data_IF_194032912992
#
_entry.id   IF_194032912992
#
_cell.length_a   1.000
_cell.length_b   1.000
_cell.length_c   1.000
_cell.angle_alpha   90.00
_cell.angle_beta   90.00
_cell.angle_gamma   90.00
#
_symmetry.space_group_name_H-M   'P 1'
#
loop_
_entity.id
_entity.type
_entity.pdbx_description
1 polymer ?
#
# COMPACT_ATOMS: atom_id res chain seq x y z
N UNK A 1 5.99 -5.97 -21.11
CA UNK A 1 7.70 -5.69 -20.21
C UNK A 1 6.76 -4.95 -18.51
N UNK A 2 7.82 -5.77 -17.80
CA UNK A 2 7.54 -5.16 -16.82
C UNK A 2 8.51 -4.63 -15.69
N UNK A 3 8.28 -3.80 -14.66
CA UNK A 3 9.53 -2.87 -13.91
C UNK A 3 9.37 -3.30 -12.74
N UNK A 4 11.00 -2.80 -12.36
CA UNK A 4 11.03 -3.07 -10.64
C UNK A 4 11.23 -1.95 -10.19
N UNK A 5 9.92 -2.09 -9.46
CA UNK A 5 9.24 -0.91 -8.30
C UNK A 5 11.08 -0.92 -7.14
N UNK A 6 11.26 0.56 -6.44
CA UNK A 6 12.11 0.94 -5.45
C UNK A 6 12.36 -0.31 -4.71
N UNK A 7 11.20 -1.19 -4.37
CA UNK A 7 11.05 -2.02 -2.84
C UNK A 7 11.01 -3.35 -3.88
N UNK A 8 11.84 -3.71 -5.09
CA UNK A 8 11.58 -4.84 -5.54
C UNK A 8 10.87 -5.62 -6.07
N UNK A 9 9.60 -5.33 -6.38
CA UNK A 9 8.10 -5.45 -6.69
C UNK A 9 8.57 -5.66 -8.35
N UNK A 10 7.69 -6.79 -8.96
CA UNK A 10 7.03 -6.57 -10.34
C UNK A 10 6.19 -5.47 -10.61
N UNK A 11 6.12 -4.46 -11.30
CA UNK A 11 5.13 -3.45 -11.99
C UNK A 11 5.08 -3.55 -13.38
N UNK A 12 3.65 -3.43 -13.49
CA UNK A 12 3.09 -3.60 -14.89
C UNK A 12 2.82 -1.79 -15.30
N UNK A 13 3.79 -1.68 -15.92
CA UNK A 13 3.75 -0.50 -16.57
C UNK A 13 2.20 -0.28 -17.48
N UNK A 14 1.25 0.82 -17.50
CA UNK A 14 0.13 1.59 -18.00
C UNK A 14 -0.50 3.01 -18.50
N UNK A 15 -0.34 3.25 -19.21
CA UNK A 15 -0.56 4.33 -19.63
C UNK A 15 -1.83 4.83 -20.26
N UNK A 16 -2.17 6.68 -19.79
CA UNK A 16 -3.67 6.95 -20.00
C UNK A 16 -3.41 7.54 -21.18
N UNK A 17 -2.36 7.41 -22.18
CA UNK A 17 -2.34 7.95 -23.48
C UNK A 17 -1.32 7.40 -24.10
N UNK A 18 -1.55 7.42 -25.25
CA UNK A 18 -0.58 7.06 -26.67
C UNK A 18 0.45 7.69 -26.51
N UNK A 19 0.33 9.14 -26.40
CA UNK A 19 1.37 9.96 -26.06
C UNK A 19 2.37 9.81 -25.31
N UNK A 20 1.70 9.67 -23.94
CA UNK A 20 2.68 9.31 -23.00
C UNK A 20 3.78 7.62 -23.18
N UNK A 21 2.94 6.93 -24.12
CA UNK A 21 3.65 5.34 -24.45
C UNK A 21 4.41 5.37 -24.86
N UNK A 22 4.54 6.68 -26.11
CA UNK A 22 5.68 6.92 -27.11
C UNK A 22 6.44 8.04 -27.02
N UNK A 23 6.10 8.50 -25.58
CA UNK A 23 7.20 9.36 -24.73
C UNK A 23 8.13 8.46 -24.02
N UNK A 24 7.37 7.69 -23.47
CA UNK A 24 8.75 6.34 -22.66
C UNK A 24 8.99 5.78 -23.62
N UNK A 25 8.32 4.94 -24.37
CA UNK A 25 8.88 3.92 -25.64
C UNK A 25 8.64 4.29 -27.07
N UNK A 26 9.22 4.78 -27.79
CA UNK A 26 9.32 5.22 -28.85
C UNK A 26 8.72 4.58 -30.01
N UNK A 27 9.07 2.92 -30.26
CA UNK A 27 8.87 1.99 -30.79
C UNK A 27 7.70 1.06 -29.98
N UNK A 28 6.89 1.54 -29.51
CA UNK A 28 5.47 0.81 -28.30
C UNK A 28 4.83 1.10 -29.55
N UNK A 29 3.78 0.05 -29.63
CA UNK A 29 2.18 -0.45 -30.12
C UNK A 29 1.31 -0.47 -29.31
N UNK A 30 0.45 1.11 -29.55
CA UNK A 30 -0.57 1.23 -28.29
C UNK A 30 -1.58 0.11 -28.59
N UNK A 31 -1.96 -0.55 -27.65
CA UNK A 31 -2.96 -1.23 -27.54
C UNK A 31 -4.19 -0.66 -26.57
N UNK A 32 -5.10 0.14 -26.43
CA UNK A 32 -6.38 0.51 -25.97
C UNK A 32 -7.05 -0.48 -25.53
N UNK A 33 -7.16 -0.52 -23.85
CA UNK A 33 -7.77 -1.52 -23.18
C UNK A 33 -8.35 -0.69 -22.07
N UNK A 34 -9.64 -1.15 -21.67
CA UNK A 34 -10.36 -0.95 -19.94
C UNK A 34 -9.14 -1.00 -19.53
N UNK A 35 -9.33 -0.14 -18.26
CA UNK A 35 -8.43 -0.71 -17.06
C UNK A 35 -8.59 -1.59 -16.42
N UNK A 36 -10.01 -2.06 -16.10
CA UNK A 36 -10.21 -3.26 -15.61
C UNK A 36 -9.75 -4.38 -15.66
N UNK A 37 -9.33 -4.57 -17.88
CA UNK A 37 -8.49 -5.39 -18.08
C UNK A 37 -7.13 -4.98 -18.41
N UNK A 38 -6.56 -4.20 -18.48
CA UNK A 38 -5.33 -3.92 -18.09
C UNK A 38 -4.91 -3.81 -16.64
N UNK A 39 -5.56 -4.31 -15.31
CA UNK A 39 -5.41 -4.87 -14.06
C UNK A 39 -5.69 -6.27 -14.50
N UNK A 40 -6.43 -7.10 -14.68
CA UNK A 40 -6.86 -8.04 -14.96
C UNK A 40 -5.11 -8.86 -15.77
N UNK A 41 -5.02 -8.43 -16.84
CA UNK A 41 -3.40 -8.96 -17.05
C UNK A 41 -2.61 -8.74 -16.55
N UNK A 42 -2.15 -7.61 -15.66
CA UNK A 42 -0.98 -7.46 -14.40
C UNK A 42 -1.44 -8.58 -13.61
N UNK A 43 -2.18 -8.62 -13.01
CA UNK A 43 -2.51 -9.82 -11.85
C UNK A 43 -1.83 -11.42 -12.74
N UNK A 44 -2.77 -11.33 -13.94
CA UNK A 44 -2.55 -12.40 -14.95
C UNK A 44 -0.83 -12.95 -14.89
N UNK A 45 -0.09 -11.62 -14.95
CA UNK A 45 1.46 -12.01 -15.57
C UNK A 45 2.62 -11.66 -14.09
N UNK A 46 1.84 -11.74 -12.85
CA UNK A 46 2.14 -11.99 -11.69
C UNK A 46 2.72 -10.15 -11.23
N UNK A 47 2.41 -9.42 -12.16
CA UNK A 47 2.17 -7.96 -11.27
C UNK A 47 1.59 -7.86 -10.10
N UNK A 48 2.26 -7.15 -9.29
CA UNK A 48 2.12 -6.79 -7.42
C UNK A 48 1.58 -5.15 -7.56
N UNK A 49 2.12 -4.36 -8.77
CA UNK A 49 1.82 -2.92 -9.18
C UNK A 49 1.41 -2.27 -10.22
N UNK A 50 0.37 -1.39 -10.67
CA UNK A 50 0.64 -0.79 -11.54
C UNK A 50 1.19 0.55 -11.51
N UNK A 51 1.68 0.75 -12.56
CA UNK A 51 2.54 2.18 -12.61
C UNK A 51 1.71 2.72 -14.37
N UNK A 52 1.15 3.86 -13.45
CA UNK A 52 0.58 4.66 -14.63
C UNK A 52 1.36 5.49 -15.03
N UNK A 53 1.61 5.67 -16.33
CA UNK A 53 2.72 7.17 -16.80
C UNK A 53 3.37 6.96 -16.38
N UNK A 54 4.68 5.87 -16.03
CA UNK A 54 5.77 6.31 -15.73
C UNK A 54 6.65 7.50 -16.22
N UNK A 55 7.40 8.09 -15.61
CA UNK A 55 8.08 9.34 -15.28
C UNK A 55 7.68 10.21 -16.54
N UNK A 56 6.01 10.26 -16.67
CA UNK A 56 5.52 11.61 -16.85
C UNK A 56 5.07 12.91 -15.60
N UNK A 57 4.84 13.54 -16.02
CA UNK A 57 4.30 14.76 -14.67
C UNK A 57 3.81 13.96 -13.72
N UNK A 58 2.84 13.34 -13.99
CA UNK A 58 2.07 12.61 -13.01
C UNK A 58 2.23 11.10 -13.00
N UNK A 59 3.33 10.35 -11.92
CA UNK A 59 3.38 9.17 -12.03
C UNK A 59 2.58 9.06 -10.85
N UNK A 60 1.76 7.48 -10.67
CA UNK A 60 1.09 7.12 -9.82
C UNK A 60 1.52 5.83 -10.28
N UNK A 61 1.07 5.33 -8.61
CA UNK A 61 0.96 3.65 -8.01
C UNK A 61 -0.29 3.19 -7.69
N UNK A 62 -0.90 2.21 -8.46
CA UNK A 62 -1.91 1.48 -8.13
C UNK A 62 -0.98 0.13 -7.84
N UNK A 63 -1.53 -0.10 -5.95
CA UNK A 63 -1.25 -1.24 -5.53
C UNK A 63 -1.95 -2.79 -5.70
N UNK A 64 -1.67 -3.81 -4.88
CA UNK A 64 -2.12 -4.61 -4.80
C UNK A 64 -3.74 -4.93 -4.62
N UNK A 65 -4.80 -4.37 -3.37
CA UNK A 65 -5.78 -4.46 -3.29
C UNK A 65 -6.46 -3.50 -3.97
N UNK A 66 -6.62 -2.14 -4.41
CA UNK A 66 -6.47 -1.35 -5.70
C UNK A 66 -6.66 -1.92 -6.91
N UNK A 67 -5.65 -2.79 -7.40
CA UNK A 67 -5.89 -2.82 -8.74
C UNK A 67 -6.18 -4.55 -8.87
N UNK A 68 -6.46 -5.31 -7.92
CA UNK A 68 -7.56 -6.27 -7.19
C UNK A 68 -8.90 -6.41 -7.51
N UNK A 69 -9.29 -4.86 -6.67
CA UNK A 69 -10.54 -4.35 -6.88
C UNK A 69 -10.88 -3.66 -8.03
N UNK A 70 -9.94 -3.84 -9.11
CA UNK A 70 -10.26 -2.61 -10.24
C UNK A 70 -10.56 -3.88 -11.05
N UNK A 71 -9.44 -4.92 -11.04
CA UNK A 71 -9.95 -6.16 -12.10
C UNK A 71 -11.34 -6.66 -12.13
N UNK A 72 -11.87 -6.73 -10.88
CA UNK A 72 -12.54 -6.77 -10.33
C UNK A 72 -14.07 -6.32 -10.64
N UNK A 73 -13.75 -4.97 -11.16
CA UNK A 73 -14.87 -3.84 -11.26
C UNK A 73 -15.33 -3.50 -9.99
N UNK A 74 -14.60 -3.54 -8.55
CA UNK A 74 -15.54 -3.10 -7.31
C UNK A 74 -14.91 -2.06 -6.77
N UNK A 75 -15.57 -1.23 -6.15
CA UNK A 75 -15.00 -0.31 -5.12
C UNK A 75 -13.62 -0.41 -4.22
N UNK A 76 -13.25 0.00 -3.97
CA UNK A 76 -11.82 -0.01 -3.29
C UNK A 76 -11.80 0.72 -2.45
N UNK A 77 -11.70 0.52 -0.79
CA UNK A 77 -11.39 1.69 0.23
C UNK A 77 -10.05 1.02 0.65
N UNK A 78 -9.10 2.28 0.75
CA UNK A 78 -8.17 2.24 1.37
C UNK A 78 -7.75 1.66 2.70
N UNK A 79 -6.80 0.58 3.16
CA UNK A 79 -6.92 0.05 4.51
C UNK A 79 -6.68 1.16 5.32
N UNK A 80 -6.27 2.66 5.42
CA UNK A 80 -6.51 3.37 6.51
C UNK A 80 -7.87 4.43 6.68
N UNK A 81 -8.82 3.69 5.59
CA UNK A 81 -10.09 4.20 5.39
C UNK A 81 -10.88 3.38 5.61
N UNK A 82 -10.68 2.06 6.22
CA UNK A 82 -11.22 0.97 6.62
C UNK A 82 -11.48 0.41 7.98
N UNK A 83 -13.05 0.66 8.37
CA UNK A 83 -13.53 0.94 9.82
C UNK A 83 -13.52 -0.63 10.33
N UNK A 84 -13.45 -2.21 9.55
CA UNK A 84 -13.40 -3.21 9.75
C UNK A 84 -11.90 -3.72 9.55
N UNK A 85 -11.36 -3.03 8.83
CA UNK A 85 -9.99 -3.54 9.42
C UNK A 85 -9.17 -2.56 10.41
N UNK A 86 -9.64 -1.29 11.21
CA UNK A 86 -9.16 -1.21 12.09
C UNK A 86 -9.80 -1.33 13.11
N UNK A 87 -11.30 -2.03 13.24
CA UNK A 87 -12.01 -2.77 14.45
C UNK A 87 -10.94 -4.54 14.32
N UNK A 88 -10.42 -5.06 13.45
CA UNK A 88 -9.54 -5.96 13.46
C UNK A 88 -8.37 -5.60 13.87
N UNK A 89 -7.52 -4.58 13.54
CA UNK A 89 -6.36 -4.78 14.18
C UNK A 89 -6.67 -4.39 15.79
N UNK A 90 -7.55 -3.33 15.96
CA UNK A 90 -7.59 -3.11 17.76
C UNK A 90 -7.62 -4.04 18.40
N UNK A 91 -8.79 -5.22 18.12
CA UNK A 91 -9.05 -6.36 18.83
C UNK A 91 -7.78 -7.52 18.33
N UNK A 92 -7.12 -7.48 17.47
CA UNK A 92 -5.82 -8.16 17.84
C UNK A 92 -4.49 -7.49 18.82
N UNK A 93 -4.31 -6.25 18.67
CA UNK A 93 -3.59 -5.02 19.68
C UNK A 93 -4.23 -5.68 21.00
N UNK A 94 -5.29 -5.99 21.49
CA UNK A 94 -5.58 -5.54 22.75
C UNK A 94 -5.61 -7.04 23.37
N UNK A 95 -5.16 -8.36 22.73
CA UNK A 95 -4.42 -9.45 23.38
C UNK A 95 -2.87 -9.00 24.06
N UNK A 96 -2.45 -8.19 23.86
CA UNK A 96 -1.07 -7.38 24.26
C UNK A 96 -1.35 -6.42 25.57
N UNK A 97 -1.20 -6.61 26.52
CA UNK A 97 -1.86 -5.74 27.32
C UNK A 97 -0.54 -4.54 27.86
N UNK A 98 0.63 -4.43 27.26
CA UNK A 98 1.12 -3.54 27.08
C UNK A 98 1.18 -2.47 25.73
N UNK A 99 0.10 -2.90 24.84
CA UNK A 99 -0.44 -2.16 24.00
C UNK A 99 -2.06 -1.56 24.59
N UNK A 100 -1.92 -0.10 24.88
CA UNK A 100 -3.14 0.77 25.45
C UNK A 100 -3.93 1.24 24.52
N UNK A 101 -3.51 1.35 23.23
CA UNK A 101 -4.32 2.22 22.11
C UNK A 101 -3.41 1.93 20.45
N UNK A 102 -4.05 1.39 19.64
CA UNK A 102 -3.41 1.37 17.90
C UNK A 102 -4.20 2.34 17.54
N UNK A 103 -3.54 3.22 16.06
CA UNK A 103 -4.20 4.40 15.33
C UNK A 103 -3.90 3.75 14.55
N UNK A 104 -4.36 3.51 13.08
CA UNK A 104 -4.21 3.32 11.73
C UNK A 104 -4.42 4.90 10.83
N UNK A 105 -3.09 5.07 10.67
CA UNK A 105 -3.02 6.55 9.56
C UNK A 105 -2.48 6.13 8.15
N UNK A 106 -2.70 6.86 7.18
CA UNK A 106 -2.14 7.04 5.83
C UNK A 106 -0.18 6.21 5.62
N UNK A 107 0.25 6.22 5.40
CA UNK A 107 1.84 5.69 5.71
C UNK A 107 2.38 6.57 5.10
N UNK A 108 3.98 6.65 4.71
CA UNK A 108 5.12 7.20 4.59
C UNK A 108 5.08 7.26 2.70
N UNK A 109 4.48 5.85 2.26
CA UNK A 109 4.18 5.98 0.71
C UNK A 109 3.27 6.32 0.56
N UNK A 110 1.95 7.22 0.48
CA UNK A 110 1.11 7.26 0.24
C UNK A 110 0.71 8.60 -0.71
N UNK A 111 1.55 9.51 -0.13
CA UNK A 111 1.94 10.72 -1.18
C UNK A 111 2.64 10.98 -2.85
N UNK A 112 2.31 10.95 -3.71
CA UNK A 112 2.70 11.24 -4.98
C UNK A 112 3.40 12.29 -5.02
N UNK A 113 4.43 12.54 -6.15
CA UNK A 113 4.68 14.36 -6.33
C UNK A 113 4.40 14.16 -8.12
N UNK A 114 4.20 15.31 -8.44
CA UNK A 114 4.05 16.19 -9.74
C UNK A 114 5.77 16.24 -10.48
N UNK A 115 5.69 16.93 -11.61
CA UNK A 115 6.96 16.51 -11.98
C UNK A 115 7.74 18.36 -11.57
N UNK A 116 6.96 19.23 -10.78
CA UNK A 116 7.02 20.53 -10.21
C UNK A 116 7.20 20.44 -8.49
N UNK A 117 6.72 19.18 -8.08
CA UNK A 117 7.08 18.84 -6.76
C UNK A 117 5.67 18.83 -5.99
N UNK A 118 4.96 19.76 -6.65
CA UNK A 118 3.72 19.69 -5.68
C UNK A 118 3.18 18.35 -5.07
N UNK A 119 2.65 18.15 -4.20
CA UNK A 119 2.04 16.91 -3.31
C UNK A 119 0.75 16.50 -3.79
N UNK A 120 0.55 15.44 -4.18
CA UNK A 120 -0.60 14.63 -4.58
C UNK A 120 -1.28 13.49 -3.51
N UNK A 121 -2.14 13.60 -3.49
CA UNK A 121 -3.02 12.01 -2.53
C UNK A 121 -2.86 11.34 -3.40
N UNK A 122 -2.46 9.89 -2.42
CA UNK A 122 -1.92 8.83 -2.84
C UNK A 122 -1.07 8.70 -3.92
N UNK A 123 -0.55 7.23 -4.36
CA UNK A 123 -0.14 6.48 -5.61
C UNK A 123 1.42 6.86 -5.54
N UNK A 124 2.02 7.13 -4.40
CA UNK A 124 2.90 7.29 -3.93
C UNK A 124 3.97 6.06 -3.57
N UNK A 125 4.97 5.38 -3.77
CA UNK A 125 6.29 4.62 -3.73
C UNK A 125 6.41 4.57 -2.18
N UNK A 126 6.58 3.43 -1.83
CA UNK A 126 6.59 2.64 -0.33
C UNK A 126 5.38 2.64 0.11
N UNK A 127 5.43 2.73 1.91
CA UNK A 127 4.50 1.62 2.63
C UNK A 127 3.13 2.57 2.72
N UNK A 128 1.85 1.94 2.82
CA UNK A 128 0.66 2.34 2.34
C UNK A 128 -0.32 2.97 3.94
N UNK A 129 0.22 1.93 5.09
CA UNK A 129 -0.50 1.62 5.64
C UNK A 129 0.48 2.03 6.98
N UNK A 130 0.19 3.13 7.62
CA UNK A 130 1.20 3.00 9.28
C UNK A 130 -0.08 2.70 10.14
N UNK A 131 0.83 1.82 11.22
CA UNK A 131 0.03 1.53 12.67
C UNK A 131 0.81 2.25 13.86
N UNK A 132 0.31 3.21 14.40
CA UNK A 132 0.67 3.51 15.30
C UNK A 132 0.24 2.78 16.64
N UNK A 133 1.39 2.52 17.55
CA UNK A 133 1.21 1.83 18.85
C UNK A 133 1.37 2.45 20.35
N UNK A 134 0.76 2.30 20.70
CA UNK A 134 1.14 3.32 21.93
C UNK A 134 0.88 2.73 22.70
N UNK A 135 2.19 2.02 23.34
CA UNK A 135 2.51 1.32 24.33
C UNK A 135 3.20 1.89 25.62
N UNK A 136 2.64 1.32 26.62
CA UNK A 136 3.02 1.74 28.30
C UNK A 136 4.13 1.68 28.75
N UNK A 137 4.79 2.55 29.79
CA UNK A 137 5.97 2.56 30.12
C UNK A 137 6.38 1.84 30.80
N UNK A 138 8.09 1.81 30.85
CA UNK A 138 8.53 0.55 31.49
C UNK A 138 9.30 -0.38 30.25
N UNK A 139 8.93 -0.56 29.20
CA UNK A 139 9.18 -1.79 28.43
C UNK A 139 10.78 -1.07 28.14
N UNK A 140 11.08 -2.81 28.30
CA UNK A 140 12.39 -2.42 27.30
C UNK A 140 12.72 -2.98 26.07
N UNK A 141 13.79 -2.70 25.26
CA UNK A 141 13.81 -3.21 24.44
C UNK A 141 13.39 -4.10 23.44
N UNK A 142 13.81 -5.38 24.65
CA UNK A 142 13.32 -6.64 24.17
C UNK A 142 11.38 -7.17 24.56
N UNK A 143 11.41 -6.43 25.04
CA UNK A 143 9.67 -6.46 25.67
C UNK A 143 9.13 -6.00 24.14
N UNK A 144 9.25 -4.58 23.59
CA UNK A 144 9.42 -4.21 22.56
C UNK A 144 9.10 -4.91 21.08
N UNK A 145 10.55 -5.32 20.85
CA UNK A 145 10.71 -6.45 19.66
C UNK A 145 10.08 -7.47 20.05
N UNK A 146 9.93 -8.04 21.03
CA UNK A 146 8.73 -9.15 21.05
C UNK A 146 7.39 -9.49 20.73
N UNK A 147 6.65 -7.70 21.76
CA UNK A 147 5.54 -7.28 20.93
C UNK A 147 5.29 -7.26 19.56
N UNK A 148 5.81 -6.67 19.10
CA UNK A 148 6.01 -6.58 17.61
C UNK A 148 5.96 -7.19 16.55
N UNK A 149 7.16 -8.37 17.10
CA UNK A 149 7.30 -9.27 16.49
C UNK A 149 5.76 -10.40 16.39
N UNK A 150 5.13 -10.44 17.76
CA UNK A 150 4.30 -11.27 17.77
C UNK A 150 2.85 -10.06 16.93
N UNK A 151 2.68 -9.32 16.78
CA UNK A 151 1.81 -8.71 16.41
C UNK A 151 1.67 -8.60 14.89
N UNK A 152 3.37 -8.39 14.26
CA UNK A 152 3.18 -8.72 12.94
C UNK A 152 2.81 -10.02 12.60
N UNK A 153 3.32 -11.10 13.23
CA UNK A 153 2.96 -12.75 13.12
C UNK A 153 1.14 -12.87 13.28
N UNK A 154 0.49 -12.56 13.79
CA UNK A 154 -1.01 -12.16 14.23
C UNK A 154 -1.39 -11.54 12.43
N UNK A 155 -1.06 -10.44 12.40
CA UNK A 155 -1.44 -9.62 11.35
C UNK A 155 -0.59 -10.97 10.09
N UNK A 156 0.20 -11.09 9.57
CA UNK A 156 0.50 -12.18 8.60
C UNK A 156 -0.83 -12.91 8.59
N UNK A 157 -1.45 -13.75 9.43
CA UNK A 157 -2.24 -14.76 9.83
C UNK A 157 -3.57 -14.63 9.76
N UNK A 158 -3.69 -12.84 9.30
CA UNK A 158 -5.71 -12.31 9.28
C UNK A 158 -5.88 -12.16 8.52
N UNK A 159 -6.95 -13.18 7.44
CA UNK A 159 -7.13 -12.73 5.78
C UNK A 159 -7.53 -11.50 5.54
N UNK A 160 -8.42 -10.89 6.68
CA UNK A 160 -9.14 -9.35 6.13
C UNK A 160 -7.75 -8.87 6.18
N UNK A 161 -6.42 -8.37 6.51
CA UNK A 161 -5.29 -7.72 6.74
C UNK A 161 -4.67 -8.13 5.20
N UNK A 162 -4.37 -9.48 4.87
CA UNK A 162 -3.48 -10.23 3.98
C UNK A 162 -4.19 -9.26 2.30
N UNK A 163 -5.42 -9.72 2.59
CA UNK A 163 -6.55 -8.99 1.59
C UNK A 163 -6.18 -7.48 0.97
N UNK A 164 -6.57 -6.75 2.46
CA UNK A 164 -6.89 -5.27 2.08
C UNK A 164 -5.66 -4.58 2.50
N UNK A 165 -4.48 -5.10 3.05
CA UNK A 165 -3.20 -4.28 3.22
C UNK A 165 -1.95 -5.08 2.36
N UNK A 166 -1.45 -3.63 1.56
CA UNK A 166 -0.84 -3.87 0.74
C UNK A 166 0.88 -3.59 1.28
N UNK A 167 0.72 -2.70 2.33
CA UNK A 167 2.42 -2.68 2.87
C UNK A 167 1.95 -1.67 4.40
N UNK A 168 2.93 -2.03 4.93
CA UNK A 168 2.76 -1.54 6.37
C UNK A 168 4.31 -0.84 6.75
N UNK A 169 3.90 -0.12 7.65
CA UNK A 169 5.07 0.13 8.55
C UNK A 169 4.29 1.09 9.89
N UNK A 170 4.82 0.08 11.11
CA UNK A 170 4.62 0.60 12.50
C UNK A 170 5.45 1.72 13.49
N UNK A 171 4.55 2.56 14.16
CA UNK A 171 5.40 3.84 14.64
C UNK A 171 4.79 2.83 16.04
N UNK A 172 5.64 3.41 17.12
CA UNK A 172 5.81 3.58 18.36
C UNK A 172 5.61 4.55 19.02
N UNK A 173 4.44 4.75 20.32
CA UNK A 173 4.60 6.22 20.99
C UNK A 173 4.53 5.69 22.17
N UNK A 174 4.49 6.67 23.38
CA UNK A 174 4.51 6.68 24.65
C UNK A 174 2.65 6.62 24.44
N UNK A 175 2.09 5.76 25.71
CA UNK A 175 0.75 6.12 25.89
C UNK A 175 0.76 7.88 26.49
N UNK A 176 -0.07 8.65 26.08
CA UNK A 176 0.14 9.52 26.97
C UNK A 176 -0.95 9.11 28.64
N UNK A 177 -0.26 9.72 30.14
CA UNK A 177 -1.62 9.25 30.56
C UNK A 177 -2.57 9.60 30.91
#
# INVERSE_FOLDING_TARGET
MTLKAPDGRTAMPVFTSAAALEAWHPQARPVAVYAARAALSAVSEGAQLLVLDPGSDVTFVVRRPAMWSLAQQRDWTPSYLDDELESALNSLAGMYPAVRRLEVRPGSGMASRTADGSAMAGGGPGPELRVVLYLEDGLDAAAVQDLVSGLNGRWAQNELFAERVDSIEVSLQRAAQ
#
